data_IF_436267551496
#
_entry.id   IF_436267551496
#
_cell.length_a   1.000
_cell.length_b   1.000
_cell.length_c   1.000
_cell.angle_alpha   90.00
_cell.angle_beta   90.00
_cell.angle_gamma   90.00
#
_symmetry.space_group_name_H-M   'P 1'
#
loop_
_entity.id
_entity.type
_entity.pdbx_description
1 polymer ?
#
# COMPACT_ATOMS: atom_id res chain seq x y z
N UNK A 1 21.88 1.27 -30.90
CA UNK A 1 23.14 1.04 -31.84
C UNK A 1 24.33 1.47 -31.04
N UNK A 2 24.01 1.57 -29.76
CA UNK A 2 25.04 2.22 -29.29
C UNK A 2 26.35 1.03 -28.06
N UNK A 3 25.63 -0.33 -28.10
CA UNK A 3 26.44 -1.20 -27.54
C UNK A 3 27.32 -1.81 -28.26
N UNK A 4 27.53 -1.69 -29.77
CA UNK A 4 28.58 -2.21 -30.22
C UNK A 4 29.96 -0.88 -30.44
N UNK A 5 29.51 0.22 -30.23
CA UNK A 5 30.54 1.18 -29.94
C UNK A 5 31.42 1.60 -28.54
N UNK A 6 30.13 0.74 -27.57
CA UNK A 6 30.57 1.13 -25.83
C UNK A 6 32.14 -0.56 -26.07
N UNK A 7 30.92 -1.39 -26.60
CA UNK A 7 32.14 -2.31 -26.65
C UNK A 7 33.81 -2.53 -27.37
N UNK A 8 33.97 -1.30 -28.32
CA UNK A 8 35.03 -1.59 -28.95
C UNK A 8 35.92 0.06 -28.07
N UNK A 9 34.90 1.14 -27.51
CA UNK A 9 35.38 1.48 -26.72
C UNK A 9 35.88 1.65 -25.51
N UNK A 10 35.60 0.27 -24.65
CA UNK A 10 36.14 -0.77 -23.76
C UNK A 10 37.14 -1.51 -23.92
N UNK A 11 36.84 -2.13 -25.40
CA UNK A 11 38.17 -3.15 -25.60
C UNK A 11 39.36 -1.46 -25.60
N UNK A 12 39.44 -0.48 -26.56
CA UNK A 12 40.16 0.30 -26.79
C UNK A 12 41.08 0.84 -25.27
N UNK A 13 40.21 1.30 -24.38
CA UNK A 13 41.01 1.45 -23.17
C UNK A 13 41.53 0.66 -22.48
N UNK A 14 41.12 -1.14 -22.45
CA UNK A 14 41.96 -2.21 -21.90
C UNK A 14 43.44 -1.51 -22.83
N UNK A 15 43.20 -1.52 -23.86
CA UNK A 15 44.79 -1.73 -24.59
C UNK A 15 45.61 -0.33 -24.29
N UNK A 16 45.00 0.41 -24.17
CA UNK A 16 45.42 1.83 -23.39
C UNK A 16 46.59 1.67 -21.66
N UNK A 17 45.80 0.63 -21.21
CA UNK A 17 45.69 0.65 -19.87
C UNK A 17 47.27 -0.36 -19.98
N UNK A 18 47.63 -0.88 -21.12
CA UNK A 18 48.76 -1.87 -20.57
C UNK A 18 50.08 -1.48 -21.61
N UNK A 19 50.32 -0.37 -22.39
CA UNK A 19 51.09 0.28 -22.03
C UNK A 19 52.03 1.02 -21.17
N UNK A 20 52.66 0.59 -20.57
CA UNK A 20 54.07 0.88 -19.43
C UNK A 20 54.19 -0.15 -18.57
N UNK A 21 55.59 -1.12 -19.23
CA UNK A 21 56.50 -1.80 -17.79
C UNK A 21 56.03 -3.30 -17.94
N UNK A 22 57.38 -3.76 -18.47
CA UNK A 22 58.39 -4.53 -18.20
C UNK A 22 57.69 -6.36 -19.19
N UNK A 23 58.58 -6.78 -20.45
CA UNK A 23 58.60 -7.69 -21.07
C UNK A 23 59.11 -8.27 -20.10
N UNK A 24 58.74 -10.12 -19.96
CA UNK A 24 59.43 -10.75 -18.81
C UNK A 24 60.69 -11.35 -19.14
N UNK A 25 62.16 -11.21 -18.45
CA UNK A 25 63.23 -11.60 -18.65
C UNK A 25 63.23 -12.93 -18.85
N UNK A 26 62.56 -14.07 -17.53
CA UNK A 26 62.93 -15.37 -16.95
C UNK A 26 61.37 -15.97 -17.34
N UNK A 27 61.41 -17.01 -17.49
CA UNK A 27 59.92 -18.26 -17.09
C UNK A 27 59.42 -18.16 -16.52
N UNK A 28 59.78 -17.65 -15.08
CA UNK A 28 58.91 -17.98 -13.79
C UNK A 28 57.96 -16.32 -13.71
N UNK A 29 58.98 -15.22 -14.29
CA UNK A 29 58.04 -14.16 -14.64
C UNK A 29 56.93 -14.17 -15.78
N UNK A 30 57.58 -14.93 -16.42
CA UNK A 30 56.35 -14.96 -17.43
C UNK A 30 55.21 -15.88 -17.23
N UNK A 31 55.41 -16.99 -16.38
CA UNK A 31 54.28 -17.36 -15.46
C UNK A 31 53.51 -16.50 -14.80
N UNK A 32 53.66 -15.75 -13.89
CA UNK A 32 53.27 -14.76 -13.49
C UNK A 32 52.94 -13.85 -13.71
N UNK A 33 53.10 -13.19 -14.90
CA UNK A 33 52.71 -12.67 -16.23
C UNK A 33 51.18 -12.87 -16.58
N UNK A 34 51.46 -14.43 -16.86
CA UNK A 34 50.17 -14.86 -17.70
C UNK A 34 49.09 -14.72 -16.56
N UNK A 35 49.57 -15.14 -15.63
CA UNK A 35 48.48 -15.83 -14.12
C UNK A 35 47.52 -14.44 -13.97
N UNK A 36 48.32 -12.83 -13.87
CA UNK A 36 48.08 -11.78 -13.53
C UNK A 36 46.98 -11.24 -14.52
N UNK A 37 47.34 -11.81 -15.80
CA UNK A 37 46.69 -11.19 -16.89
C UNK A 37 44.94 -12.08 -17.07
N UNK A 38 45.29 -13.32 -16.45
CA UNK A 38 44.26 -14.05 -16.47
C UNK A 38 43.01 -13.59 -15.02
N UNK A 39 43.65 -13.42 -14.01
CA UNK A 39 42.96 -12.84 -13.18
C UNK A 39 42.50 -11.36 -13.69
N UNK A 40 43.07 -10.43 -14.19
CA UNK A 40 42.58 -8.95 -14.58
C UNK A 40 41.70 -9.39 -15.59
N UNK A 41 41.54 -10.38 -16.56
CA UNK A 41 40.14 -10.62 -17.35
C UNK A 41 39.40 -11.16 -16.78
N UNK A 42 39.36 -12.26 -15.75
CA UNK A 42 38.32 -12.55 -15.14
C UNK A 42 37.35 -11.79 -14.23
N UNK A 43 38.08 -11.08 -13.00
CA UNK A 43 37.61 -9.45 -12.90
C UNK A 43 36.88 -8.32 -14.05
N UNK A 44 37.50 -8.07 -14.67
CA UNK A 44 37.07 -7.39 -15.73
C UNK A 44 34.87 -8.11 -16.91
N UNK A 45 35.52 -9.80 -16.54
CA UNK A 45 33.99 -10.76 -17.02
C UNK A 45 32.96 -10.32 -16.08
N UNK A 46 33.66 -10.64 -14.77
CA UNK A 46 32.75 -10.42 -13.23
C UNK A 46 32.19 -9.07 -13.54
N UNK A 47 32.49 -8.07 -13.44
CA UNK A 47 32.84 -6.29 -12.92
C UNK A 47 31.73 -6.19 -14.30
N UNK A 48 31.68 -6.49 -15.75
CA UNK A 48 31.10 -6.68 -17.01
C UNK A 48 29.39 -7.05 -16.63
N UNK A 49 29.12 -8.51 -15.81
CA UNK A 49 28.81 -9.23 -15.58
C UNK A 49 27.45 -8.83 -14.61
N UNK A 50 27.91 -8.02 -13.84
CA UNK A 50 27.36 -7.10 -12.33
C UNK A 50 27.38 -6.16 -12.57
N UNK A 51 27.41 -5.13 -13.79
CA UNK A 51 26.75 -4.21 -14.57
C UNK A 51 25.72 -4.31 -15.07
N UNK A 52 25.73 -5.49 -15.96
CA UNK A 52 24.66 -5.85 -17.09
C UNK A 52 23.79 -6.29 -15.81
N UNK A 53 24.09 -7.13 -15.04
CA UNK A 53 22.48 -7.39 -14.27
C UNK A 53 21.84 -6.38 -13.09
N UNK A 54 22.44 -4.94 -12.74
CA UNK A 54 22.36 -4.16 -11.90
C UNK A 54 21.42 -3.21 -13.11
N UNK A 55 21.80 -3.00 -14.33
CA UNK A 55 21.02 -2.27 -15.39
C UNK A 55 19.94 -3.27 -15.72
N UNK A 56 19.37 -4.69 -15.63
CA UNK A 56 18.46 -5.32 -16.01
C UNK A 56 17.32 -5.27 -14.67
N UNK A 57 17.82 -5.03 -13.51
CA UNK A 57 17.49 -5.14 -12.23
C UNK A 57 16.47 -3.44 -12.17
N UNK A 58 17.42 -2.10 -12.57
CA UNK A 58 17.01 -1.07 -12.88
C UNK A 58 15.89 -1.21 -13.68
N UNK A 59 16.11 -1.61 -15.22
CA UNK A 59 15.04 -1.59 -16.25
C UNK A 59 13.75 -2.35 -15.59
N UNK A 60 13.71 -3.53 -14.21
CA UNK A 60 12.72 -4.03 -14.23
C UNK A 60 11.98 -3.41 -13.45
N UNK A 61 12.59 -2.59 -12.40
CA UNK A 61 12.34 -2.07 -11.07
C UNK A 61 11.64 -0.70 -11.53
N UNK A 62 12.28 -0.06 -13.04
CA UNK A 62 11.49 0.99 -13.34
C UNK A 62 9.96 0.57 -14.25
N UNK A 63 9.91 -0.47 -14.66
CA UNK A 63 8.90 -1.21 -15.57
C UNK A 63 7.67 -1.59 -14.42
N UNK A 64 8.22 -1.84 -13.18
CA UNK A 64 7.19 -2.43 -12.16
C UNK A 64 6.94 -1.65 -11.53
N UNK A 65 7.58 -0.21 -11.33
CA UNK A 65 7.36 1.26 -11.17
C UNK A 65 6.39 2.11 -11.86
N UNK A 66 6.30 1.59 -12.92
CA UNK A 66 5.33 2.35 -13.88
C UNK A 66 4.68 1.83 -14.51
N UNK A 67 4.28 0.28 -14.12
CA UNK A 67 3.13 -0.84 -13.72
C UNK A 67 1.98 -0.06 -12.54
N UNK A 68 2.93 0.33 -11.83
CA UNK A 68 2.07 0.61 -10.32
C UNK A 68 1.28 1.79 -10.45
N UNK A 69 2.50 2.82 -11.10
CA UNK A 69 1.48 4.20 -11.80
C UNK A 69 0.98 4.30 -12.74
N UNK A 70 1.00 3.44 -13.42
CA UNK A 70 -0.03 2.83 -14.52
C UNK A 70 -1.46 2.70 -13.96
N UNK A 71 -1.46 1.30 -13.17
CA UNK A 71 -2.28 0.54 -12.74
C UNK A 71 -3.49 2.48 -11.83
N UNK A 72 -2.68 2.60 -11.12
CA UNK A 72 -3.35 3.69 -9.91
C UNK A 72 -3.70 5.07 -10.84
N UNK A 73 -3.60 4.92 -11.92
CA UNK A 73 -3.77 6.14 -12.70
C UNK A 73 -5.35 6.27 -13.32
N UNK A 74 -5.67 4.59 -14.00
CA UNK A 74 -6.85 4.58 -15.15
C UNK A 74 -8.24 4.15 -14.30
N UNK A 75 -7.72 4.14 -12.67
CA UNK A 75 -9.28 3.24 -11.71
C UNK A 75 -10.02 4.33 -11.32
N UNK A 76 -10.91 5.06 -11.76
CA UNK A 76 -11.99 5.90 -11.11
C UNK A 76 -11.96 7.36 -10.80
N UNK A 77 -12.26 8.03 -12.12
CA UNK A 77 -12.46 9.62 -12.35
C UNK A 77 -13.73 10.51 -11.71
N UNK A 78 -14.50 9.65 -10.59
CA UNK A 78 -15.25 9.66 -10.27
C UNK A 78 -15.37 8.83 -8.76
N UNK A 79 -15.58 9.68 -7.95
CA UNK A 79 -16.21 8.85 -6.53
C UNK A 79 -17.36 9.14 -6.16
N UNK A 80 -17.98 7.71 -5.53
CA UNK A 80 -19.38 7.37 -4.94
C UNK A 80 -19.56 7.78 -3.53
N UNK A 81 -20.73 8.59 -3.45
CA UNK A 81 -21.04 9.25 -2.06
C UNK A 81 -22.42 8.71 -1.94
N UNK A 82 -22.46 8.16 -0.58
CA UNK A 82 -24.23 7.30 -0.31
C UNK A 82 -24.37 8.35 0.95
N UNK A 83 -25.64 9.27 1.06
CA UNK A 83 -26.31 9.92 1.80
C UNK A 83 -26.99 8.62 2.87
N UNK A 84 -27.06 8.22 4.11
CA UNK A 84 -27.99 7.33 4.86
C UNK A 84 -28.68 8.44 6.16
N UNK A 85 -30.07 8.02 6.17
CA UNK A 85 -30.07 8.62 7.74
C UNK A 85 -29.78 7.41 8.83
N UNK A 86 -29.47 8.23 10.22
CA UNK A 86 -28.70 7.16 11.05
C UNK A 86 -30.26 6.53 11.66
N UNK A 87 -31.54 7.09 11.57
CA UNK A 87 -32.86 6.77 12.15
C UNK A 87 -32.86 5.41 11.45
N UNK A 88 -32.61 4.61 10.67
CA UNK A 88 -32.63 3.02 10.32
C UNK A 88 -31.94 2.40 11.41
N UNK A 89 -31.36 2.21 12.03
CA UNK A 89 -31.12 1.73 13.27
C UNK A 89 -31.97 1.55 14.23
N UNK A 90 -33.01 2.87 14.39
CA UNK A 90 -33.96 2.89 15.12
C UNK A 90 -35.27 1.55 15.18
N UNK A 91 -35.16 0.99 13.93
CA UNK A 91 -36.26 0.00 13.25
C UNK A 91 -35.42 -1.34 14.08
N UNK A 92 -34.66 -1.44 14.28
CA UNK A 92 -34.30 -2.78 15.14
C UNK A 92 -34.55 -3.03 15.86
N UNK A 93 -35.30 -4.19 16.31
CA UNK A 93 -35.42 -4.65 17.76
C UNK A 93 -34.80 -4.85 19.14
N UNK A 94 -33.47 -5.37 18.34
CA UNK A 94 -32.19 -5.14 19.66
C UNK A 94 -30.05 -4.44 18.95
N UNK A 95 -30.05 -4.37 19.90
CA UNK A 95 -28.83 -4.01 19.58
C UNK A 95 -28.10 -4.61 18.88
N UNK A 96 -27.87 -6.23 19.10
CA UNK A 96 -26.99 -6.60 18.06
C UNK A 96 -27.46 -6.71 16.38
N UNK A 97 -28.99 -6.81 16.39
CA UNK A 97 -29.71 -6.31 14.90
C UNK A 97 -29.49 -4.94 14.52
N UNK A 98 -29.54 -4.29 15.19
CA UNK A 98 -28.56 -2.48 15.18
C UNK A 98 -27.26 -2.66 14.53
N UNK A 99 -26.67 -3.77 14.94
CA UNK A 99 -24.68 -3.67 14.60
C UNK A 99 -25.19 -4.32 13.57
N UNK A 100 -25.76 -5.64 13.35
CA UNK A 100 -25.40 -6.31 12.52
C UNK A 100 -26.37 -5.70 11.02
N UNK A 101 -27.25 -4.81 11.29
CA UNK A 101 -27.97 -3.87 9.94
C UNK A 101 -26.94 -3.04 9.47
N UNK A 102 -25.94 -1.98 10.25
CA UNK A 102 -25.10 -1.64 10.25
C UNK A 102 -23.45 -1.79 9.17
N UNK A 103 -23.37 -3.47 9.67
CA UNK A 103 -22.55 -4.24 8.70
C UNK A 103 -23.18 -4.13 7.54
N UNK A 104 -24.98 -4.64 7.22
CA UNK A 104 -25.19 -5.27 6.08
C UNK A 104 -24.72 -4.14 5.08
N UNK A 105 -24.92 -2.50 5.65
CA UNK A 105 -24.84 -1.51 5.06
C UNK A 105 -23.53 -1.10 4.25
N UNK A 106 -22.76 -1.42 5.44
CA UNK A 106 -21.09 -1.61 5.12
C UNK A 106 -20.31 -2.44 4.45
N UNK A 107 -21.21 -3.35 4.40
CA UNK A 107 -20.94 -4.37 3.01
C UNK A 107 -21.29 -3.82 1.68
N UNK A 108 -22.36 -3.57 1.11
CA UNK A 108 -23.05 -2.74 0.10
C UNK A 108 -21.92 -1.76 -0.14
N UNK A 109 -21.46 -1.06 0.84
CA UNK A 109 -21.03 0.14 0.36
C UNK A 109 -19.41 -0.59 -0.17
N UNK A 110 -18.97 -1.30 0.58
CA UNK A 110 -17.72 -2.24 0.00
C UNK A 110 -17.93 -2.48 -1.28
N UNK A 111 -19.29 -3.94 -1.49
CA UNK A 111 -18.94 -4.21 -2.57
C UNK A 111 -19.40 -3.01 -3.90
N UNK A 112 -19.82 -2.07 -3.97
CA UNK A 112 -19.96 -1.24 -4.92
C UNK A 112 -18.81 -0.42 -5.52
N UNK A 113 -17.50 -0.06 -4.58
CA UNK A 113 -16.74 0.61 -3.97
C UNK A 113 -17.32 2.16 -3.97
N UNK A 114 -17.78 2.40 -2.50
CA UNK A 114 -18.19 3.64 -1.92
C UNK A 114 -17.17 4.45 -1.50
N UNK A 115 -16.44 5.56 -1.63
CA UNK A 115 -15.47 6.27 -1.03
C UNK A 115 -16.07 6.74 0.21
N UNK A 116 -17.37 7.49 -0.14
CA UNK A 116 -17.89 8.41 1.26
C UNK A 116 -19.49 8.09 1.47
N UNK A 117 -19.56 7.46 3.03
CA UNK A 117 -20.55 7.87 3.70
C UNK A 117 -21.09 8.27 4.70
N UNK A 118 -22.36 9.67 4.14
CA UNK A 118 -22.36 10.84 4.68
C UNK A 118 -23.60 10.42 5.77
N UNK A 119 -24.00 10.47 6.49
CA UNK A 119 -25.01 10.20 8.18
C UNK A 119 -25.63 11.72 7.77
N UNK A 120 -26.56 11.58 8.09
CA UNK A 120 -27.75 12.70 8.38
C UNK A 120 -28.74 12.67 9.21
N UNK A 121 -28.72 13.77 10.06
CA UNK A 121 -29.71 13.31 10.47
C UNK A 121 -31.25 13.97 10.13
N UNK A 122 -32.02 13.24 10.05
CA UNK A 122 -33.41 13.38 9.13
C UNK A 122 -34.55 14.15 10.16
N UNK A 123 -34.60 14.28 11.75
CA UNK A 123 -34.73 14.92 12.82
C UNK A 123 -34.60 16.08 12.91
N UNK A 124 -34.42 17.49 12.39
CA UNK A 124 -34.17 18.27 12.27
C UNK A 124 -33.86 19.19 13.52
N UNK A 125 -34.27 18.52 15.15
CA UNK A 125 -34.08 18.89 16.39
C UNK A 125 -32.14 19.53 16.40
N UNK A 126 -32.18 20.77 15.72
CA UNK A 126 -31.08 21.79 16.99
C UNK A 126 -31.85 21.61 18.53
N UNK A 127 -31.78 20.71 19.40
CA UNK A 127 -31.62 21.02 20.69
C UNK A 127 -30.44 21.17 20.95
N UNK A 128 -30.20 22.66 21.01
CA UNK A 128 -28.79 23.26 21.40
C UNK A 128 -29.26 23.53 23.33
N UNK A 129 -28.75 22.52 23.83
CA UNK A 129 -28.48 22.74 25.54
C UNK A 129 -27.26 23.74 25.45
N UNK A 130 -27.83 24.93 26.05
CA UNK A 130 -27.08 26.24 26.40
C UNK A 130 -25.77 25.94 27.68
N UNK A 131 -25.77 24.77 27.59
CA UNK A 131 -24.54 24.33 28.94
C UNK A 131 -23.42 23.63 27.93
N UNK A 132 -22.87 23.28 26.90
CA UNK A 132 -21.20 23.12 25.77
C UNK A 132 -21.12 21.77 27.30
N UNK A 133 -22.08 20.69 27.61
CA UNK A 133 -21.68 19.55 27.79
C UNK A 133 -22.23 18.31 27.04
N UNK A 134 -21.66 17.46 26.40
CA UNK A 134 -22.17 16.78 26.26
C UNK A 134 -22.70 15.60 27.07
N UNK A 135 -23.71 15.60 26.67
CA UNK A 135 -25.21 14.70 27.97
C UNK A 135 -25.01 14.03 26.47
N UNK A 136 -24.72 12.44 27.41
CA UNK A 136 -25.20 11.14 27.84
C UNK A 136 -26.72 11.25 28.16
N UNK A 137 -27.56 10.39 27.80
CA UNK A 137 -28.32 9.77 27.72
C UNK A 137 -30.02 10.75 26.81
N UNK A 138 -30.21 9.85 26.12
CA UNK A 138 -31.77 9.88 25.23
C UNK A 138 -32.25 10.87 24.25
N UNK A 139 -32.07 10.58 22.92
CA UNK A 139 -33.04 10.19 22.52
C UNK A 139 -33.29 10.37 20.99
N UNK A 140 -32.28 11.19 20.64
CA UNK A 140 -32.46 11.29 19.00
C UNK A 140 -31.03 11.29 17.84
N UNK A 141 -29.79 12.03 18.26
CA UNK A 141 -28.75 11.99 17.41
C UNK A 141 -27.56 10.59 17.99
N UNK A 142 -28.29 10.08 19.19
CA UNK A 142 -27.45 8.57 19.39
C UNK A 142 -26.62 7.57 18.24
N UNK A 143 -28.21 7.03 17.34
CA UNK A 143 -28.06 6.15 16.44
C UNK A 143 -27.29 6.75 15.19
N UNK A 144 -27.11 7.88 14.64
CA UNK A 144 -26.38 8.28 13.83
C UNK A 144 -25.13 8.10 14.17
N UNK A 145 -24.60 8.10 15.50
CA UNK A 145 -23.17 8.33 16.68
C UNK A 145 -23.10 6.82 16.20
N UNK A 146 -24.00 6.18 16.84
CA UNK A 146 -24.03 4.47 16.75
C UNK A 146 -23.48 3.96 15.26
N UNK A 147 -24.14 4.36 14.45
CA UNK A 147 -24.03 3.78 12.96
C UNK A 147 -22.41 4.21 12.52
N UNK A 148 -22.07 5.75 12.66
CA UNK A 148 -20.77 6.16 12.56
C UNK A 148 -19.45 5.66 13.00
N UNK A 149 -19.92 5.47 13.55
CA UNK A 149 -18.93 4.56 14.89
C UNK A 149 -18.70 3.07 14.32
N UNK A 150 -19.74 2.15 14.11
CA UNK A 150 -19.58 1.13 13.42
C UNK A 150 -19.11 1.65 12.17
N UNK A 151 -19.44 2.04 11.22
CA UNK A 151 -18.82 1.67 9.76
C UNK A 151 -17.70 2.10 9.49
N UNK A 152 -17.12 3.40 10.52
CA UNK A 152 -15.61 3.33 10.74
C UNK A 152 -14.75 2.18 11.20
N UNK A 153 -15.62 1.54 12.65
CA UNK A 153 -14.96 -0.07 12.87
C UNK A 153 -14.40 -0.65 12.21
N UNK A 154 -15.80 -0.63 10.91
CA UNK A 154 -15.50 -1.69 9.77
C UNK A 154 -14.40 -1.32 8.90
N UNK A 155 -14.13 -0.16 8.39
CA UNK A 155 -13.33 0.59 7.60
C UNK A 155 -12.07 0.60 7.94
N UNK A 156 -11.72 0.43 9.32
CA UNK A 156 -10.62 0.26 9.74
C UNK A 156 -10.26 -1.11 9.49
N UNK A 157 -8.46 -1.00 9.26
CA UNK A 157 -8.04 -2.28 9.23
C UNK A 157 -7.78 -3.14 10.90
N UNK A 158 -7.99 -4.25 10.33
CA UNK A 158 -7.89 -5.45 11.89
C UNK A 158 -7.00 -4.79 12.75
N UNK A 159 -5.60 -4.73 12.20
CA UNK A 159 -4.47 -4.87 13.10
C UNK A 159 -3.91 -3.22 13.62
N UNK A 160 -5.00 -2.32 13.29
CA UNK A 160 -5.13 -1.53 13.45
C UNK A 160 -6.64 -0.68 14.71
N UNK A 161 -7.46 -1.04 14.64
CA UNK A 161 -8.77 -1.19 15.49
C UNK A 161 -8.56 -1.35 17.49
N UNK A 162 -7.69 -1.99 17.58
CA UNK A 162 -7.31 -2.26 18.84
C UNK A 162 -6.39 -0.56 19.33
N UNK A 163 -5.70 0.04 18.78
CA UNK A 163 -5.24 1.33 18.84
C UNK A 163 -6.16 2.47 18.65
N UNK A 164 -7.07 2.58 17.42
CA UNK A 164 -7.86 3.59 17.33
C UNK A 164 -9.42 3.63 18.12
N UNK A 165 -9.86 2.32 18.29
CA UNK A 165 -11.24 1.94 19.19
C UNK A 165 -10.76 1.81 21.01
N UNK A 166 -11.00 2.58 21.62
CA UNK A 166 -11.70 1.87 22.62
C UNK A 166 -12.60 1.32 23.18
N UNK A 167 -12.58 0.52 24.28
CA UNK A 167 -14.08 -0.17 24.25
C UNK A 167 -14.90 0.83 24.27
N UNK A 168 -16.07 0.56 24.11
CA UNK A 168 -17.26 1.14 23.42
C UNK A 168 -18.62 0.51 23.63
N UNK A 169 -19.81 1.09 24.11
CA UNK A 169 -21.62 -0.11 24.44
C UNK A 169 -21.44 0.02 22.85
N UNK A 170 -21.77 1.21 22.01
CA UNK A 170 -21.59 0.94 20.58
C UNK A 170 -21.09 -0.10 19.82
N UNK A 171 -19.95 -0.61 20.26
CA UNK A 171 -19.25 -1.36 19.76
C UNK A 171 -19.45 -3.02 20.18
N UNK A 172 -19.79 -3.11 21.10
CA UNK A 172 -20.18 -4.15 22.36
C UNK A 172 -20.07 -5.56 21.03
N UNK A 173 -21.16 -5.78 20.31
CA UNK A 173 -21.55 -6.61 19.40
C UNK A 173 -20.61 -6.66 17.71
N UNK A 174 -19.37 -5.80 18.18
CA UNK A 174 -18.37 -5.74 16.77
C UNK A 174 -18.04 -7.26 16.00
N UNK A 175 -17.94 -8.18 17.15
CA UNK A 175 -17.85 -9.13 16.75
C UNK A 175 -18.35 -9.91 15.75
N UNK A 176 -19.87 -9.65 15.96
CA UNK A 176 -21.12 -10.57 15.28
C UNK A 176 -21.07 -9.80 13.57
N UNK A 177 -20.08 -8.94 13.13
CA UNK A 177 -20.00 -8.39 11.69
C UNK A 177 -19.35 -9.35 11.11
N UNK A 178 -19.55 -9.31 9.59
CA UNK A 178 -18.98 -10.34 9.09
C UNK A 178 -17.92 -9.36 8.57
N UNK A 179 -16.36 -9.99 8.37
CA UNK A 179 -15.65 -8.89 7.18
C UNK A 179 -15.99 -8.22 6.15
N UNK A 180 -15.24 -6.73 5.76
CA UNK A 180 -15.75 -6.28 4.83
C UNK A 180 -14.66 -6.99 3.67
N UNK A 181 -13.40 -7.67 3.94
CA UNK A 181 -12.42 -7.84 3.22
C UNK A 181 -12.02 -6.88 1.63
N UNK A 182 -12.13 -5.31 2.37
CA UNK A 182 -11.18 -4.41 1.28
C UNK A 182 -9.74 -4.35 1.12
N UNK A 183 -9.36 -3.81 -0.16
CA UNK A 183 -8.14 -4.07 -0.27
C UNK A 183 -6.81 -4.04 0.78
N UNK A 184 -7.09 -2.91 1.71
CA UNK A 184 -6.51 -2.00 2.86
C UNK A 184 -6.52 -3.23 3.86
N UNK A 185 -7.31 -3.85 3.92
CA UNK A 185 -7.42 -5.07 4.63
C UNK A 185 -6.57 -6.49 5.17
N UNK A 186 -5.25 -5.92 4.60
CA UNK A 186 -4.28 -6.98 4.13
C UNK A 186 -4.24 -7.96 5.84
N UNK A 187 -4.02 -9.18 5.22
CA UNK A 187 -3.37 -9.90 6.09
C UNK A 187 -2.03 -10.26 5.98
N UNK A 188 -1.41 -10.84 7.54
CA UNK A 188 0.23 -11.05 7.10
C UNK A 188 -0.04 -12.84 7.09
N UNK A 189 0.61 -12.78 5.63
CA UNK A 189 0.77 -14.19 5.02
C UNK A 189 1.81 -14.85 6.07
#
# INVERSE_FOLDING_TARGET
METKKDAQHLSAKYTALTDEKTNPRTPEEWRKWKDERKAKKRKWKEDKLIEERVKEQEKQAAETAKEETAKSSKENACTISIALPGSILDNAQSPELRTYLAGQIARAAVVFNVDEIVIFDENGAMSRDDNGEMRSTNQKGQCNIQLARILQYLECPQYLRKSFFPQHKDLQYAGLLNPLDSPHHMRAD
#
